data_IF_234192729429
#
_entry.id   IF_234192729429
#
_cell.length_a   1.000
_cell.length_b   1.000
_cell.length_c   1.000
_cell.angle_alpha   90.00
_cell.angle_beta   90.00
_cell.angle_gamma   90.00
#
_symmetry.space_group_name_H-M   'P 1'
#
loop_
_entity.id
_entity.type
_entity.pdbx_description
1 polymer ?
#
# COMPACT_ATOMS: atom_id res chain seq x y z
N UNK A 1 11.47 1.16 -2.42
CA UNK A 1 11.76 2.05 -3.36
C UNK A 1 12.27 0.95 -4.98
N UNK A 2 13.73 -0.23 -4.85
CA UNK A 2 13.75 -0.71 -5.62
C UNK A 2 12.85 -1.25 -6.07
N UNK A 3 12.20 -2.48 -5.40
CA UNK A 3 10.83 -3.34 -5.59
C UNK A 3 9.45 -2.54 -6.51
N UNK A 4 9.19 -1.47 -6.29
CA UNK A 4 8.53 -0.23 -6.47
C UNK A 4 8.83 -0.16 -8.10
N UNK A 5 10.17 0.29 -8.07
CA UNK A 5 10.71 0.57 -9.24
C UNK A 5 10.93 -0.36 -10.46
N UNK A 6 11.12 -1.74 -10.01
CA UNK A 6 11.42 -2.88 -10.75
C UNK A 6 9.81 -3.72 -11.11
N UNK A 7 8.51 -3.00 -10.87
CA UNK A 7 7.81 -3.23 -10.94
C UNK A 7 6.99 -2.18 -12.12
N UNK A 8 7.07 -0.89 -11.90
CA UNK A 8 7.13 0.13 -12.75
C UNK A 8 7.53 -0.25 -14.27
N UNK A 9 8.97 -0.72 -14.30
CA UNK A 9 9.56 -1.34 -15.04
C UNK A 9 9.08 -2.57 -15.90
N UNK A 10 8.11 -3.28 -15.57
CA UNK A 10 7.34 -4.37 -15.36
C UNK A 10 6.25 -3.45 -16.18
N UNK A 11 5.26 -2.70 -15.70
CA UNK A 11 4.21 -2.11 -15.92
C UNK A 11 4.26 -1.14 -17.36
N UNK A 12 5.87 -0.31 -17.67
CA UNK A 12 5.89 0.59 -18.80
C UNK A 12 6.34 -0.60 -19.88
N UNK A 13 6.97 -1.32 -19.87
CA UNK A 13 7.26 -2.80 -20.89
C UNK A 13 6.55 -3.36 -21.13
N UNK A 14 4.82 -3.65 -20.47
CA UNK A 14 3.85 -4.37 -20.98
C UNK A 14 2.75 -3.08 -21.85
N UNK A 15 3.03 -1.79 -21.63
CA UNK A 15 2.42 -0.93 -22.25
C UNK A 15 3.11 -0.59 -23.54
N UNK A 16 4.58 -0.71 -23.27
CA UNK A 16 5.43 -0.25 -24.81
C UNK A 16 5.31 -1.69 -25.98
N UNK A 17 5.80 -2.55 -25.68
CA UNK A 17 5.95 -3.77 -26.45
C UNK A 17 4.94 -5.14 -26.04
N UNK A 18 3.90 -4.60 -24.78
CA UNK A 18 2.91 -5.53 -25.03
C UNK A 18 3.19 -6.95 -24.51
N UNK A 19 2.62 -7.20 -23.35
CA UNK A 19 2.51 -8.73 -22.56
C UNK A 19 3.44 -9.89 -23.17
N UNK A 20 3.06 -9.81 -24.33
CA UNK A 20 3.40 -11.34 -25.43
C UNK A 20 4.60 -10.93 -25.46
N UNK A 21 5.16 -10.46 -26.00
CA UNK A 21 6.51 -10.24 -25.85
C UNK A 21 7.46 -10.48 -25.34
N UNK A 22 7.25 -10.98 -24.04
CA UNK A 22 8.27 -11.53 -22.63
C UNK A 22 7.04 -11.41 -21.54
N UNK A 23 6.49 -12.51 -21.71
CA UNK A 23 5.66 -12.49 -20.81
C UNK A 23 6.18 -13.15 -18.86
N UNK A 24 7.47 -13.94 -19.04
CA UNK A 24 8.20 -14.26 -17.95
C UNK A 24 9.09 -12.86 -17.33
N UNK A 25 9.36 -11.89 -18.17
CA UNK A 25 10.21 -10.66 -17.79
C UNK A 25 9.05 -9.86 -16.68
N UNK A 26 7.87 -9.96 -18.08
CA UNK A 26 6.95 -8.77 -16.97
C UNK A 26 6.05 -9.38 -15.56
N UNK A 27 5.95 -10.78 -15.58
CA UNK A 27 5.67 -11.61 -14.29
C UNK A 27 7.19 -11.37 -13.32
N UNK A 28 8.14 -11.64 -13.45
CA UNK A 28 9.19 -11.69 -12.69
C UNK A 28 9.14 -10.37 -11.82
N UNK A 29 8.71 -9.26 -12.67
CA UNK A 29 9.13 -7.70 -12.55
C UNK A 29 7.99 -7.34 -11.34
N UNK A 30 6.80 -8.02 -11.28
CA UNK A 30 5.20 -7.87 -11.22
C UNK A 30 5.72 -8.74 -9.83
N UNK A 31 6.10 -9.66 -9.46
CA UNK A 31 6.42 -11.11 -8.36
C UNK A 31 7.43 -9.83 -7.28
N UNK A 32 8.53 -9.15 -7.58
CA UNK A 32 9.30 -8.28 -7.00
C UNK A 32 8.34 -7.06 -6.40
N UNK A 33 7.45 -7.06 -7.15
CA UNK A 33 7.08 -5.48 -7.26
C UNK A 33 5.76 -5.86 -6.00
N UNK A 34 5.18 -6.70 -5.64
CA UNK A 34 4.31 -7.09 -4.54
C UNK A 34 4.75 -6.83 -3.22
N UNK A 35 6.24 -6.97 -3.26
CA UNK A 35 7.14 -6.71 -1.71
C UNK A 35 6.74 -5.51 -1.17
N UNK A 36 6.61 -4.01 -1.97
CA UNK A 36 6.70 -3.42 -1.93
C UNK A 36 5.28 -2.92 -0.97
N UNK A 37 4.05 -3.16 -1.33
CA UNK A 37 2.74 -2.70 -0.54
C UNK A 37 3.08 -3.10 0.69
N UNK A 38 3.06 -4.60 1.58
CA UNK A 38 3.14 -4.75 2.92
C UNK A 38 4.39 -4.18 3.84
N UNK A 39 5.45 -3.89 3.09
CA UNK A 39 6.50 -3.19 3.76
C UNK A 39 5.93 -1.59 3.92
N UNK A 40 5.55 -0.92 2.74
CA UNK A 40 5.47 0.40 2.98
C UNK A 40 4.16 0.60 3.93
N UNK A 41 3.03 -0.11 4.04
CA UNK A 41 1.79 -0.49 5.32
C UNK A 41 2.33 -0.88 6.58
N UNK A 42 3.18 -1.85 6.29
CA UNK A 42 4.34 -2.26 7.66
C UNK A 42 4.80 -0.44 8.53
N UNK A 43 5.89 -0.53 7.95
CA UNK A 43 6.39 1.45 8.13
C UNK A 43 5.32 2.62 8.08
N UNK A 44 4.48 2.49 7.72
CA UNK A 44 3.53 3.92 7.89
C UNK A 44 2.99 3.34 9.55
N UNK A 45 2.38 1.65 9.45
CA UNK A 45 1.99 1.87 10.95
C UNK A 45 2.99 1.60 11.90
N UNK A 46 4.45 1.59 12.00
CA UNK A 46 5.25 2.16 12.47
C UNK A 46 5.60 2.87 13.02
N UNK A 47 5.50 4.05 11.65
CA UNK A 47 5.68 5.51 11.85
C UNK A 47 4.57 5.99 12.83
N UNK A 48 3.19 5.61 12.53
CA UNK A 48 1.99 6.78 13.11
C UNK A 48 2.14 6.16 14.56
N UNK A 49 2.61 4.64 14.72
CA UNK A 49 2.59 4.49 16.65
C UNK A 49 3.62 5.22 16.87
N UNK A 50 4.79 5.74 16.79
CA UNK A 50 6.28 6.27 17.53
C UNK A 50 6.26 7.33 17.18
N UNK A 51 5.90 7.78 16.05
CA UNK A 51 5.91 9.65 15.52
C UNK A 51 5.55 10.57 16.79
N UNK A 52 6.14 11.86 17.13
CA UNK A 52 5.85 12.75 18.03
C UNK A 52 4.66 13.50 17.35
N UNK A 53 4.86 13.76 16.24
CA UNK A 53 4.26 15.28 15.21
C UNK A 53 3.73 14.40 13.94
N UNK A 54 2.39 13.96 14.69
CA UNK A 54 1.88 12.92 13.41
C UNK A 54 1.01 14.24 12.76
N UNK A 55 0.44 14.98 13.58
CA UNK A 55 0.26 16.29 12.11
C UNK A 55 0.83 16.90 11.04
N UNK A 56 2.11 16.95 11.07
CA UNK A 56 3.01 17.15 9.83
C UNK A 56 3.54 15.83 9.26
N UNK A 57 2.94 14.48 9.59
CA UNK A 57 3.36 13.41 9.04
C UNK A 57 2.21 13.28 7.89
N UNK A 58 0.96 13.49 8.31
CA UNK A 58 -0.07 13.33 7.36
C UNK A 58 -0.35 14.66 6.37
N UNK A 59 0.30 15.95 6.89
CA UNK A 59 0.27 16.98 6.10
C UNK A 59 1.26 16.22 4.92
N UNK A 60 2.21 15.79 5.02
CA UNK A 60 3.06 15.15 3.95
C UNK A 60 2.11 14.28 3.18
N UNK A 61 1.32 13.61 3.72
CA UNK A 61 1.16 12.56 3.34
C UNK A 61 -0.30 12.92 2.49
N UNK A 62 -0.45 13.94 2.61
CA UNK A 62 -2.07 14.75 1.74
C UNK A 62 -1.19 15.74 0.87
N UNK A 63 -0.24 16.25 1.09
CA UNK A 63 0.21 16.87 0.01
C UNK A 63 0.70 15.86 -1.34
N UNK A 64 1.15 14.94 -0.44
CA UNK A 64 2.02 13.93 -1.82
C UNK A 64 0.56 13.32 -2.54
N UNK A 65 -0.56 12.81 -1.65
CA UNK A 65 -2.18 12.41 -2.38
C UNK A 65 -2.45 13.70 -3.48
N UNK A 66 -2.35 14.61 -2.82
CA UNK A 66 -2.91 15.63 -3.80
C UNK A 66 -2.09 15.91 -5.23
N UNK A 67 -0.76 15.86 -4.92
CA UNK A 67 -0.17 16.37 -5.99
C UNK A 67 0.02 14.73 -7.22
N UNK A 68 -0.43 13.93 -6.88
CA UNK A 68 -0.87 12.58 -7.32
C UNK A 68 -2.09 12.67 -7.95
N UNK A 69 -3.58 12.94 -7.39
CA UNK A 69 -4.42 13.01 -7.92
C UNK A 69 -4.81 14.30 -9.07
N UNK A 70 -3.95 15.65 -8.56
CA UNK A 70 -3.68 16.31 -9.56
C UNK A 70 -3.32 15.51 -10.68
N UNK A 71 -2.17 15.00 -11.12
CA UNK A 71 -1.23 14.70 -12.04
C UNK A 71 -2.24 13.60 -12.88
N UNK A 72 -3.15 12.96 -11.68
CA UNK A 72 -3.54 11.75 -12.49
C UNK A 72 -5.16 12.39 -13.04
N UNK A 73 -5.86 13.49 -12.65
CA UNK A 73 -6.43 14.58 -13.15
C UNK A 73 -6.46 15.41 -14.30
N UNK A 74 -4.90 15.75 -14.93
CA UNK A 74 -4.26 16.44 -15.96
C UNK A 74 -4.20 15.52 -16.94
N UNK A 75 -3.78 14.17 -16.77
CA UNK A 75 -3.48 12.98 -17.40
C UNK A 75 -5.01 12.55 -18.36
N UNK A 76 -6.29 12.52 -17.55
CA UNK A 76 -7.53 11.78 -18.24
C UNK A 76 -7.65 13.39 -19.29
N UNK A 77 -7.44 14.57 -18.86
CA UNK A 77 -7.53 15.85 -20.15
C UNK A 77 -7.07 15.73 -21.21
N UNK A 78 -5.37 14.95 -21.30
CA UNK A 78 -4.62 14.55 -22.62
C UNK A 78 -4.99 13.98 -23.25
N UNK A 79 -5.53 14.15 -24.30
CA UNK A 79 -5.57 12.73 -25.04
C UNK A 79 -3.84 11.92 -25.63
N UNK A 80 -3.17 12.44 -25.77
CA UNK A 80 -1.65 11.98 -25.99
C UNK A 80 -1.51 11.02 -24.87
N UNK A 81 -1.65 11.24 -23.47
CA UNK A 81 -1.73 10.05 -22.59
C UNK A 81 -2.68 8.98 -21.96
N UNK A 82 -3.52 8.73 -23.13
CA UNK A 82 -4.53 7.70 -23.02
C UNK A 82 -3.89 6.47 -22.53
N UNK A 83 -2.82 5.78 -22.60
CA UNK A 83 -1.82 4.85 -22.56
C UNK A 83 -1.28 5.38 -20.78
N UNK A 84 -1.32 6.42 -20.08
CA UNK A 84 -1.26 6.68 -19.22
C UNK A 84 -2.66 6.86 -18.36
N UNK A 85 -3.90 6.88 -18.97
CA UNK A 85 -4.58 6.42 -18.71
C UNK A 85 -5.41 5.45 -17.81
N UNK A 86 -4.64 4.18 -18.40
CA UNK A 86 -4.78 3.06 -18.20
C UNK A 86 -3.79 3.20 -16.32
N UNK A 87 -3.08 4.08 -16.22
CA UNK A 87 -2.50 4.37 -14.77
C UNK A 87 -3.41 5.19 -13.88
N UNK A 88 -4.23 6.00 -14.91
CA UNK A 88 -4.72 6.95 -14.00
C UNK A 88 -6.25 5.72 -13.60
N UNK A 89 -6.52 5.14 -13.77
CA UNK A 89 -7.76 3.96 -13.52
C UNK A 89 -6.75 3.35 -12.19
N UNK A 90 -5.66 3.28 -11.62
CA UNK A 90 -5.36 2.63 -10.90
C UNK A 90 -5.22 3.66 -9.31
N UNK A 91 -5.81 4.16 -9.58
CA UNK A 91 -5.89 5.19 -8.07
C UNK A 91 -4.67 5.59 -7.64
N UNK A 92 -4.58 6.14 -6.44
CA UNK A 92 -3.59 6.83 -5.90
C UNK A 92 -3.06 6.30 -4.25
N UNK A 93 -1.89 5.44 -4.50
CA UNK A 93 -1.59 5.19 -3.34
C UNK A 93 -1.17 5.91 -1.92
N UNK A 94 -0.91 7.14 -2.42
CA UNK A 94 -0.76 8.18 -1.32
C UNK A 94 -2.33 8.45 -0.28
N UNK A 95 -3.19 8.05 -0.84
CA UNK A 95 -4.52 8.01 -0.70
C UNK A 95 -4.70 6.88 0.55
N UNK A 96 -4.36 5.77 -0.05
CA UNK A 96 -4.51 4.76 0.89
C UNK A 96 -3.72 4.95 2.16
N UNK A 97 -2.46 5.19 2.13
CA UNK A 97 -1.62 5.71 2.83
C UNK A 97 -1.81 6.46 3.96
N UNK A 98 -2.60 7.55 3.24
CA UNK A 98 -3.49 8.67 4.26
C UNK A 98 -4.35 8.22 5.10
N UNK A 99 -5.06 7.87 4.30
CA UNK A 99 -6.65 6.98 5.07
C UNK A 99 -6.16 5.88 5.58
N UNK A 100 -5.42 5.27 5.91
CA UNK A 100 -4.47 4.13 6.65
C UNK A 100 -3.79 4.51 8.05
N UNK A 101 -3.07 5.72 7.67
CA UNK A 101 -2.67 6.67 8.81
C UNK A 101 -3.11 7.41 9.50
N UNK A 102 -4.59 7.59 9.14
CA UNK A 102 -5.92 8.12 9.76
C UNK A 102 -6.48 7.19 11.00
N UNK A 103 -7.05 5.84 9.42
CA UNK A 103 -7.06 4.60 10.44
C UNK A 103 -6.92 4.82 12.21
N UNK A 104 -5.51 4.36 11.89
CA UNK A 104 -4.60 3.62 12.66
C UNK A 104 -4.59 4.74 14.22
N UNK A 105 -4.48 6.09 13.46
CA UNK A 105 -4.39 7.55 14.84
C UNK A 105 -5.49 7.06 15.35
N UNK A 106 -6.93 6.62 14.76
CA UNK A 106 -8.02 6.92 15.34
C UNK A 106 -8.56 5.55 16.49
N UNK A 107 -7.88 4.34 15.72
CA UNK A 107 -7.90 3.09 16.33
C UNK A 107 -6.75 3.28 18.10
N UNK A 108 -6.02 3.97 17.82
CA UNK A 108 -4.79 4.17 18.70
C UNK A 108 -4.90 5.36 19.51
N UNK A 109 -6.06 6.08 19.56
CA UNK A 109 -6.10 7.29 20.10
C UNK A 109 -6.63 7.19 22.03
N UNK A 110 -6.52 7.52 22.42
CA UNK A 110 -7.15 7.56 23.89
C UNK A 110 -8.03 7.83 24.10
N UNK A 111 -8.71 8.85 23.77
CA UNK A 111 -10.53 9.37 23.83
C UNK A 111 -10.97 8.02 22.76
N UNK A 112 -12.27 7.40 23.72
CA UNK A 112 -12.93 6.34 22.98
C UNK A 112 -13.73 6.58 21.91
N UNK A 113 -14.16 7.89 22.14
CA UNK A 113 -15.06 8.35 21.19
C UNK A 113 -14.24 8.45 19.70
N UNK A 114 -12.93 8.86 19.67
CA UNK A 114 -12.39 8.87 18.20
C UNK A 114 -12.20 7.92 17.71
N UNK A 115 -12.43 6.75 18.71
CA UNK A 115 -11.73 4.92 17.61
C UNK A 115 -13.01 4.67 16.68
N UNK A 116 -14.53 5.02 17.07
CA UNK A 116 -15.27 5.08 15.63
C UNK A 116 -15.02 5.60 14.34
N UNK A 117 -14.08 6.86 14.57
CA UNK A 117 -14.26 7.68 13.59
C UNK A 117 -12.98 6.87 12.22
N UNK A 118 -12.26 5.64 12.92
CA UNK A 118 -11.51 4.91 12.09
C UNK A 118 -12.56 4.33 11.03
N UNK A 119 -13.82 4.15 11.38
CA UNK A 119 -14.80 3.51 10.07
C UNK A 119 -15.02 4.59 9.17
N UNK A 120 -14.30 5.54 9.16
CA UNK A 120 -14.78 6.35 7.43
C UNK A 120 -13.67 5.95 6.76
N UNK A 121 -12.37 5.87 7.43
CA UNK A 121 -11.33 5.36 5.88
C UNK A 121 -11.91 3.86 5.24
N UNK A 122 -12.27 2.98 6.25
CA UNK A 122 -13.25 1.84 5.96
C UNK A 122 -14.40 2.14 5.05
N UNK A 123 -15.11 2.66 5.40
CA UNK A 123 -16.23 3.23 4.25
C UNK A 123 -15.81 3.90 3.02
N UNK A 124 -14.84 4.73 3.22
CA UNK A 124 -14.33 5.33 1.70
C UNK A 124 -13.46 4.11 0.91
N UNK A 125 -12.81 3.31 1.54
CA UNK A 125 -12.05 1.94 1.27
C UNK A 125 -13.06 1.03 0.21
N UNK A 126 -14.51 0.84 1.48
CA UNK A 126 -15.37 -0.08 0.60
C UNK A 126 -16.11 0.80 -0.67
N UNK A 127 -16.06 2.19 -0.77
CA UNK A 127 -17.18 2.94 -1.77
C UNK A 127 -15.90 2.76 -2.70
N UNK A 128 -14.48 3.15 -2.82
CA UNK A 128 -13.61 3.29 -4.01
C UNK A 128 -13.57 2.10 -4.81
N UNK A 129 -13.84 0.67 -3.56
CA UNK A 129 -13.76 -0.87 -3.81
C UNK A 129 -15.18 -1.10 -4.80
N UNK A 130 -16.39 -0.66 -4.59
CA UNK A 130 -17.95 -0.83 -4.99
C UNK A 130 -18.36 0.34 -6.07
N UNK A 131 -17.55 1.10 -6.35
CA UNK A 131 -17.27 2.27 -7.89
C UNK A 131 -16.70 1.24 -8.74
N UNK A 132 -14.96 0.69 -8.39
CA UNK A 132 -13.98 0.04 -9.54
C UNK A 132 -14.97 -1.39 -9.85
N UNK A 133 -15.75 -1.83 -8.87
CA UNK A 133 -16.42 -3.22 -8.83
C UNK A 133 -17.58 -2.98 -9.93
N UNK A 134 -18.57 -2.02 -9.95
CA UNK A 134 -19.78 -1.54 -10.32
C UNK A 134 -19.26 -1.38 -12.23
N UNK A 135 -18.31 -1.01 -11.84
CA UNK A 135 -17.74 -0.16 -13.63
C UNK A 135 -17.58 -1.74 -14.27
N UNK A 136 -16.61 -2.69 -13.62
CA UNK A 136 -15.99 -3.59 -14.02
C UNK A 136 -17.29 -4.74 -14.85
N UNK A 137 -18.25 -4.77 -13.64
CA UNK A 137 -19.47 -5.09 -13.91
C UNK A 137 -19.81 -5.09 -15.54
N UNK A 138 -20.06 -3.38 -15.23
CA UNK A 138 -21.26 -2.92 -16.28
C UNK A 138 -20.18 -3.05 -17.60
N UNK A 139 -18.92 -3.05 -18.00
CA UNK A 139 -18.30 -3.27 -19.06
C UNK A 139 -16.91 -4.15 -19.04
N UNK A 140 -17.36 -5.84 -19.14
CA UNK A 140 -16.14 -6.40 -19.29
C UNK A 140 -14.91 -5.88 -20.57
N UNK A 141 -15.75 -5.73 -21.39
CA UNK A 141 -14.51 -5.63 -22.85
C UNK A 141 -14.30 -3.87 -22.52
N UNK A 142 -14.37 -3.17 -21.54
CA UNK A 142 -13.79 -1.74 -21.92
C UNK A 142 -12.46 -1.38 -20.78
N UNK A 143 -11.67 -1.37 -21.84
CA UNK A 143 -10.71 -1.13 -20.69
C UNK A 143 -10.46 0.49 -20.90
N UNK A 144 -11.10 1.31 -21.36
CA UNK A 144 -11.65 3.10 -21.27
C UNK A 144 -12.61 3.02 -19.95
N UNK A 145 -11.79 4.07 -19.18
CA UNK A 145 -12.60 4.25 -17.72
C UNK A 145 -13.67 4.74 -18.26
N UNK A 146 -15.38 4.07 -17.70
CA UNK A 146 -16.26 4.92 -16.96
C UNK A 146 -16.27 4.94 -16.46
N UNK A 147 -15.28 6.32 -15.93
CA UNK A 147 -15.25 6.96 -14.60
C UNK A 147 -16.00 7.60 -14.34
N UNK A 148 -16.58 7.07 -13.31
CA UNK A 148 -18.30 7.74 -12.35
C UNK A 148 -17.77 9.19 -12.08
N UNK A 149 -18.54 9.99 -12.39
CA UNK A 149 -18.67 11.52 -12.43
C UNK A 149 -18.13 11.97 -11.22
N UNK A 150 -19.23 11.21 -10.38
CA UNK A 150 -18.88 11.49 -9.00
C UNK A 150 -18.10 11.37 -8.14
N UNK A 151 -17.01 9.66 -8.61
CA UNK A 151 -16.27 9.76 -7.62
C UNK A 151 -15.03 9.40 -9.41
N UNK A 152 -15.07 9.99 -9.23
CA UNK A 152 -13.49 9.97 -10.43
C UNK A 152 -12.11 9.34 -9.89
N UNK A 153 -11.31 8.92 -11.14
CA UNK A 153 -10.19 7.79 -10.31
C UNK A 153 -9.34 8.34 -10.10
N UNK A 154 -9.41 9.78 -9.74
CA UNK A 154 -7.64 10.41 -9.09
C UNK A 154 -8.77 10.67 -7.36
N UNK A 155 -9.52 10.36 -7.72
CA UNK A 155 -10.16 10.08 -6.10
C UNK A 155 -9.80 9.10 -5.37
N UNK A 156 -10.25 7.33 -6.19
CA UNK A 156 -10.31 6.39 -5.67
C UNK A 156 -8.80 6.19 -5.20
N UNK A 157 -8.67 5.01 -4.65
CA UNK A 157 -7.55 4.19 -3.38
C UNK A 157 -7.25 3.14 -4.78
N UNK A 158 -5.73 2.72 -5.03
CA UNK A 158 -5.31 2.11 -5.79
C UNK A 158 -5.03 0.88 -5.53
N UNK A 159 -5.40 0.61 -3.71
CA UNK A 159 -5.41 -0.95 -3.51
C UNK A 159 -6.48 -1.69 -2.76
N UNK A 160 -7.46 -0.27 -2.13
CA UNK A 160 -9.02 -0.49 -1.65
C UNK A 160 -8.46 -1.32 -0.31
N UNK A 161 -9.38 -2.35 -0.08
CA UNK A 161 -9.53 -2.66 1.30
C UNK A 161 -8.06 -3.74 1.48
N UNK A 162 -7.42 -4.19 0.78
CA UNK A 162 -6.00 -4.87 0.71
C UNK A 162 -5.04 -3.64 1.51
N UNK A 163 -4.62 -2.62 0.95
CA UNK A 163 -4.00 -1.76 1.69
C UNK A 163 -4.33 -1.58 3.20
N UNK A 164 -5.39 -1.08 3.59
CA UNK A 164 -5.95 -1.00 4.59
C UNK A 164 -5.89 -2.47 5.18
N UNK A 165 -6.43 -3.44 4.96
CA UNK A 165 -6.02 -4.77 5.55
C UNK A 165 -4.56 -4.49 5.97
N UNK A 166 -3.64 -5.17 5.38
CA UNK A 166 -1.94 -4.82 5.77
C UNK A 166 -1.84 -4.29 7.03
N UNK A 167 -2.55 -2.49 6.69
CA UNK A 167 -2.45 -1.37 7.74
C UNK A 167 -3.08 -1.95 9.16
N UNK A 168 -4.11 -2.63 8.92
CA UNK A 168 -4.81 -3.62 9.81
C UNK A 168 -4.20 -4.61 10.40
N UNK A 169 -4.18 -5.09 10.26
CA UNK A 169 -3.21 -6.80 10.40
C UNK A 169 -2.00 -6.20 11.57
N UNK A 170 -1.05 -4.84 10.67
CA UNK A 170 0.16 -4.93 11.78
C UNK A 170 -0.39 -3.95 12.69
N UNK A 171 -1.64 -3.45 13.04
CA UNK A 171 -1.74 -2.71 14.05
C UNK A 171 -2.19 -3.45 14.40
N UNK A 172 -3.29 -4.83 14.41
CA UNK A 172 -3.17 -5.63 15.16
C UNK A 172 -2.37 -6.10 15.65
N UNK A 173 -0.81 -6.93 15.35
CA UNK A 173 0.13 -7.02 15.81
C UNK A 173 0.46 -6.77 16.98
N UNK A 174 0.47 -5.07 16.90
CA UNK A 174 0.96 -4.64 18.34
C UNK A 174 -0.20 -5.05 19.51
N UNK A 175 -1.02 -5.31 19.34
CA UNK A 175 -2.35 -5.45 20.26
C UNK A 175 -2.09 -6.79 20.31
N UNK A 176 -1.96 -7.80 19.88
CA UNK A 176 -1.76 -9.29 19.79
C UNK A 176 -0.14 -9.40 20.91
N UNK A 177 1.22 -8.57 20.38
CA UNK A 177 1.85 -8.61 21.68
C UNK A 177 1.95 -7.94 23.01
N UNK A 178 0.98 -6.84 22.44
CA UNK A 178 0.53 -6.06 24.22
C UNK A 178 0.07 -7.21 25.00
N UNK A 179 -1.10 -7.65 24.67
CA UNK A 179 -2.10 -9.05 24.70
C UNK A 179 -1.32 -9.75 25.55
N UNK A 180 -0.58 -10.50 24.93
CA UNK A 180 0.81 -11.26 25.45
C UNK A 180 1.45 -11.21 26.58
N UNK A 181 1.72 -9.77 26.37
CA UNK A 181 2.96 -9.45 27.80
C UNK A 181 1.76 -9.05 28.39
N UNK A 182 0.65 -8.64 28.69
CA UNK A 182 -0.38 -8.19 29.74
C UNK A 182 -0.81 -10.30 30.51
N UNK A 183 -1.36 -10.82 29.98
CA UNK A 183 -1.49 -12.27 30.28
C UNK A 183 0.50 -12.86 31.12
N UNK A 184 1.45 -12.17 30.38
CA UNK A 184 2.57 -12.42 31.27
C UNK A 184 3.18 -11.87 32.53
N UNK A 185 2.50 -10.42 32.58
CA UNK A 185 2.33 -10.06 33.16
C UNK A 185 1.88 -10.41 35.00
N UNK A 186 0.67 -11.01 35.01
CA UNK A 186 0.17 -11.69 35.61
C UNK A 186 0.91 -12.86 35.91
N UNK A 187 2.08 -13.58 35.66
CA UNK A 187 2.66 -14.71 36.33
C UNK A 187 4.12 -14.49 36.48
N UNK A 188 4.69 -13.55 35.69
CA UNK A 188 6.47 -12.99 35.78
C UNK A 188 6.45 -11.88 36.40
N UNK A 189 5.23 -10.82 36.84
CA UNK A 189 5.93 -9.66 37.45
C UNK A 189 6.44 -8.61 36.42
N UNK A 190 6.49 -9.07 34.77
CA UNK A 190 7.43 -7.96 34.11
C UNK A 190 6.20 -7.43 33.60
N UNK A 191 6.01 -6.17 34.06
CA UNK A 191 4.71 -4.83 33.12
C UNK A 191 5.27 -4.86 31.43
N UNK A 192 4.56 -4.92 31.00
CA UNK A 192 4.54 -4.05 29.62
C UNK A 192 5.05 -3.28 29.59
N UNK A 193 5.15 -2.13 29.93
CA UNK A 193 5.99 -0.89 30.04
C UNK A 193 7.71 -1.23 30.20
N UNK A 194 7.76 -2.25 30.48
CA UNK A 194 9.20 -2.52 31.27
C UNK A 194 9.79 -3.49 29.34
N UNK A 195 8.83 -4.11 28.89
CA UNK A 195 9.17 -4.81 27.50
C UNK A 195 8.66 -4.06 26.12
N UNK A 196 8.15 -2.87 26.41
CA UNK A 196 8.24 -2.13 24.87
C UNK A 196 9.11 -1.70 24.70
N UNK A 197 9.85 -1.81 23.83
CA UNK A 197 11.24 -1.75 23.07
C UNK A 197 12.41 -2.46 22.97
N UNK A 198 12.12 -3.44 23.84
CA UNK A 198 12.94 -4.23 24.00
C UNK A 198 13.31 -5.67 22.38
N UNK A 199 14.51 -6.09 22.77
CA UNK A 199 14.45 -7.19 21.22
C UNK A 199 13.31 -8.39 21.51
N UNK A 200 12.97 -8.67 22.56
CA UNK A 200 12.22 -9.65 22.72
C UNK A 200 10.26 -9.09 22.07
N UNK A 201 10.33 -8.26 22.01
CA UNK A 201 9.48 -7.65 22.24
C UNK A 201 8.98 -7.08 20.79
N UNK A 202 10.21 -6.67 20.15
CA UNK A 202 10.06 -6.54 18.72
C UNK A 202 10.08 -7.73 17.55
N UNK A 203 10.89 -8.45 18.41
CA UNK A 203 10.67 -9.94 17.67
C UNK A 203 8.71 -10.40 17.56
N UNK A 204 8.11 -10.28 18.71
CA UNK A 204 6.67 -10.65 19.21
C UNK A 204 6.18 -9.88 18.27
N UNK A 205 6.66 -8.70 18.05
CA UNK A 205 5.73 -7.39 17.12
C UNK A 205 5.67 -8.19 15.59
N UNK A 206 7.14 -8.64 15.19
CA UNK A 206 7.56 -8.66 14.17
C UNK A 206 6.98 -10.32 13.21
N UNK A 207 7.31 -11.52 14.01
CA UNK A 207 6.75 -12.49 14.11
C UNK A 207 5.02 -12.45 14.14
N UNK A 208 4.35 -11.75 14.67
CA UNK A 208 2.84 -11.17 14.69
C UNK A 208 2.27 -10.38 12.98
N UNK A 209 2.88 -10.00 12.22
CA UNK A 209 3.02 -8.95 11.82
C UNK A 209 3.29 -10.17 10.33
N UNK A 210 4.36 -10.46 10.37
CA UNK A 210 4.60 -12.09 9.11
C UNK A 210 3.22 -12.62 9.10
N UNK A 211 2.73 -12.94 9.87
CA UNK A 211 1.01 -14.06 10.09
C UNK A 211 0.33 -13.37 9.60
N UNK A 212 0.13 -11.89 9.98
CA UNK A 212 -1.13 -11.36 9.03
C UNK A 212 -0.43 -11.01 8.11
N UNK A 213 0.44 -10.57 7.50
CA UNK A 213 1.05 -10.79 5.88
C UNK A 213 0.78 -12.13 5.37
N UNK A 214 1.01 -12.99 5.77
CA UNK A 214 0.33 -13.86 5.38
C UNK A 214 -1.15 -14.48 5.72
N UNK A 215 -1.85 -14.09 6.17
CA UNK A 215 -3.15 -14.20 6.27
C UNK A 215 -3.88 -13.33 5.29
N UNK A 216 -3.44 -12.29 5.10
CA UNK A 216 -3.96 -11.23 4.32
C UNK A 216 -3.87 -11.96 2.74
N UNK A 217 -2.78 -12.02 2.55
CA UNK A 217 -2.12 -12.32 1.25
C UNK A 217 -2.95 -13.49 0.55
N UNK A 218 -3.07 -14.72 1.98
CA UNK A 218 -3.49 -15.91 0.95
C UNK A 218 -5.33 -15.91 1.61
N UNK A 219 -5.78 -14.86 2.27
CA UNK A 219 -7.34 -14.30 1.92
C UNK A 219 -7.75 -13.66 0.54
N UNK A 220 -6.61 -12.61 0.60
CA UNK A 220 -6.86 -12.21 -1.49
C UNK A 220 -6.51 -13.03 -2.22
N UNK A 221 -5.47 -14.10 -1.87
CA UNK A 221 -5.45 -15.48 -3.03
C UNK A 221 -7.06 -16.15 -3.32
N UNK A 222 -7.60 -16.26 -2.19
CA UNK A 222 -8.77 -17.22 -2.03
C UNK A 222 -9.96 -16.60 -2.27
N UNK A 223 -9.42 -15.26 -1.95
CA UNK A 223 -11.38 -14.61 -2.44
C UNK A 223 -11.05 -14.17 -4.03
N UNK A 224 -9.85 -14.17 -4.93
CA UNK A 224 -9.94 -14.24 -6.43
C UNK A 224 -10.58 -15.81 -6.74
N UNK A 225 -10.28 -17.22 -6.04
CA UNK A 225 -10.47 -18.00 -6.29
C UNK A 225 -12.61 -18.10 -6.36
N UNK A 226 -12.62 -17.64 -5.33
CA UNK A 226 -14.35 -17.63 -4.83
C UNK A 226 -14.92 -16.35 -5.56
N UNK A 227 -14.69 -15.38 -5.44
CA UNK A 227 -15.04 -14.33 -6.02
C UNK A 227 -14.22 -13.31 -7.08
N UNK A 228 -14.04 -13.83 -8.59
CA UNK A 228 -12.86 -12.71 -9.34
C UNK A 228 -13.18 -11.05 -9.07
N UNK A 229 -14.39 -10.94 -8.98
CA UNK A 229 -14.37 -9.83 -9.39
C UNK A 229 -14.38 -8.66 -8.13
N UNK A 230 -14.20 -9.32 -7.14
CA UNK A 230 -13.75 -8.78 -6.25
C UNK A 230 -12.41 -8.73 -5.55
N UNK A 231 -11.47 -8.93 -6.67
CA UNK A 231 -10.34 -8.67 -6.84
C UNK A 231 -9.80 -8.18 -8.13
N UNK A 232 -9.04 -6.66 -7.86
CA UNK A 232 -8.69 -5.81 -9.08
C UNK A 232 -7.32 -6.39 -9.96
N UNK A 233 -6.24 -6.92 -8.74
CA UNK A 233 -5.06 -7.32 -9.12
C UNK A 233 -5.03 -9.02 -9.12
N UNK A 234 -3.74 -9.43 -10.76
CA UNK A 234 -3.96 -10.27 -10.78
C UNK A 234 -3.25 -11.31 -9.86
N UNK A 235 -4.19 -12.08 -9.49
CA UNK A 235 -4.16 -12.60 -7.90
C UNK A 235 -2.71 -13.52 -7.25
N UNK A 236 -2.34 -14.22 -8.81
CA UNK A 236 -1.28 -15.39 -8.72
C UNK A 236 0.14 -14.02 -8.20
N UNK A 237 0.06 -12.95 -8.50
CA UNK A 237 1.08 -12.42 -8.33
C UNK A 237 0.91 -11.53 -7.25
N UNK A 238 0.14 -11.15 -6.57
CA UNK A 238 -0.26 -11.14 -5.11
C UNK A 238 -0.18 -11.53 -3.79
N UNK A 239 0.10 -12.97 -4.29
CA UNK A 239 0.37 -13.94 -3.23
C UNK A 239 1.95 -13.87 -2.85
N UNK A 240 2.70 -13.55 -3.80
CA UNK A 240 4.00 -13.02 -3.52
C UNK A 240 4.43 -11.65 -2.54
N UNK A 241 3.44 -11.01 -2.02
CA UNK A 241 3.52 -10.42 -0.94
C UNK A 241 3.85 -10.50 0.71
N UNK A 242 3.66 -12.30 0.47
CA UNK A 242 4.07 -13.11 1.62
C UNK A 242 5.89 -12.70 1.89
N UNK A 243 6.71 -12.76 0.98
CA UNK A 243 8.22 -12.24 0.83
C UNK A 243 8.40 -11.42 1.42
N UNK A 244 7.65 -10.22 1.82
CA UNK A 244 7.73 -9.00 2.72
C UNK A 244 7.87 -9.13 4.30
N UNK A 245 7.61 -10.69 4.20
CA UNK A 245 7.52 -11.49 6.07
C UNK A 245 8.87 -11.33 6.24
N UNK A 246 9.64 -11.74 5.41
CA UNK A 246 11.33 -12.07 5.48
C UNK A 246 12.01 -10.56 5.90
N UNK A 247 11.39 -9.01 5.01
CA UNK A 247 12.19 -8.38 5.61
C UNK A 247 11.63 -7.61 6.70
N UNK A 248 9.78 -7.67 7.03
CA UNK A 248 9.10 -7.66 7.92
C UNK A 248 10.07 -8.36 9.49
N UNK A 249 10.47 -9.61 9.51
CA UNK A 249 10.88 -10.31 10.76
C UNK A 249 12.56 -9.93 11.07
N UNK A 250 13.04 -9.47 10.04
CA UNK A 250 14.78 -9.01 10.18
C UNK A 250 14.61 -7.35 11.31
N UNK A 251 13.25 -6.59 11.07
CA UNK A 251 13.37 -5.26 11.15
C UNK A 251 14.06 -5.13 12.53
N UNK A 252 14.78 -4.10 12.31
CA UNK A 252 15.32 -4.20 14.17
C UNK A 252 14.20 -2.76 14.85
N UNK A 253 13.73 -2.32 14.19
CA UNK A 253 12.80 -1.00 14.63
C UNK A 253 14.05 0.31 14.83
N UNK A 254 15.48 0.11 14.35
CA UNK A 254 16.21 0.97 14.89
C UNK A 254 16.49 2.34 13.83
N UNK A 255 16.61 3.25 14.37
CA UNK A 255 16.73 4.03 12.94
C UNK A 255 17.81 4.21 12.11
N UNK A 256 18.15 4.01 11.15
CA UNK A 256 18.55 3.48 10.35
C UNK A 256 19.51 4.93 9.74
N UNK A 257 20.06 4.56 8.69
CA UNK A 257 20.88 5.94 7.63
C UNK A 257 19.71 7.24 7.79
N UNK A 258 19.76 8.34 8.68
CA UNK A 258 19.06 9.74 8.60
C UNK A 258 20.08 10.46 8.21
N UNK A 259 20.03 10.74 6.74
CA UNK A 259 20.49 12.03 5.78
C UNK A 259 18.92 12.33 5.12
N UNK A 260 18.84 13.79 5.33
CA UNK A 260 18.34 14.71 4.78
C UNK A 260 18.13 14.40 3.27
N UNK A 261 19.17 14.41 2.59
CA UNK A 261 18.67 14.58 1.41
C UNK A 261 18.18 13.10 0.98
N UNK A 262 18.51 11.83 1.85
CA UNK A 262 17.63 10.67 1.08
C UNK A 262 16.21 10.43 1.61
N UNK A 263 16.12 11.28 2.73
CA UNK A 263 14.72 11.16 3.09
C UNK A 263 13.50 12.22 1.92
N UNK A 264 14.01 13.52 1.45
CA UNK A 264 14.07 14.05 0.42
C UNK A 264 13.81 13.68 -0.64
N UNK A 265 14.54 12.90 -1.34
CA UNK A 265 14.74 12.05 -2.78
C UNK A 265 13.85 10.62 -2.57
N UNK A 266 13.79 9.92 -1.68
CA UNK A 266 12.36 8.90 -1.68
C UNK A 266 10.80 9.53 -1.72
N UNK A 267 10.85 11.05 -1.14
CA UNK A 267 9.38 11.69 -1.95
C UNK A 267 10.09 12.32 -3.33
N UNK A 268 10.76 12.62 -3.73
CA UNK A 268 10.83 13.17 -4.94
C UNK A 268 11.01 11.63 -6.33
N UNK A 269 11.37 11.10 -5.50
CA UNK A 269 11.69 9.44 -6.44
C UNK A 269 10.65 8.92 -6.81
N UNK A 270 9.87 8.51 -5.66
CA UNK A 270 8.07 8.56 -6.52
C UNK A 270 6.99 9.07 -6.59
N UNK A 271 7.26 10.45 -6.82
CA UNK A 271 6.60 11.52 -8.08
C UNK A 271 7.67 11.15 -9.51
N UNK A 272 8.67 11.38 -9.44
CA UNK A 272 9.71 11.02 -10.79
C UNK A 272 9.57 9.74 -11.49
N UNK A 273 9.93 8.75 -11.11
CA UNK A 273 10.28 7.37 -11.33
C UNK A 273 9.55 6.55 -12.00
N UNK A 274 8.28 7.05 -12.51
CA UNK A 274 7.47 6.53 -13.79
C UNK A 274 7.92 7.17 -14.91
N UNK A 275 7.89 8.65 -14.60
CA UNK A 275 8.46 9.53 -16.10
C UNK A 275 9.68 8.97 -16.49
N UNK A 276 10.65 8.98 -15.11
CA UNK A 276 12.17 8.33 -15.51
C UNK A 276 12.01 7.22 -16.59
N UNK A 277 11.24 6.27 -15.91
CA UNK A 277 11.84 4.81 -16.22
C UNK A 277 10.97 4.83 -17.61
N UNK A 278 9.75 5.72 -17.74
CA UNK A 278 9.08 5.54 -19.15
C UNK A 278 9.77 6.23 -20.19
N UNK A 279 10.23 7.31 -19.95
CA UNK A 279 11.28 8.38 -20.94
C UNK A 279 12.30 7.27 -21.30
N UNK A 280 12.83 6.57 -20.13
CA UNK A 280 13.76 5.49 -20.84
C UNK A 280 13.33 4.40 -21.87
N UNK A 281 12.64 4.05 -21.27
CA UNK A 281 11.97 2.68 -22.05
C UNK A 281 11.40 2.93 -22.96
N UNK A 282 10.67 4.27 -23.13
CA UNK A 282 10.35 4.57 -24.68
C UNK A 282 11.10 5.24 -25.59
N UNK A 283 12.89 5.53 -25.01
CA UNK A 283 14.14 5.86 -25.87
C UNK A 283 14.35 4.68 -26.67
N UNK A 284 14.79 3.53 -25.75
CA UNK A 284 14.72 1.97 -25.93
C UNK A 284 13.92 1.90 -27.17
N UNK A 285 12.58 1.86 -27.12
CA UNK A 285 11.72 1.74 -28.03
C UNK A 285 11.61 1.98 -28.96
N UNK A 286 11.73 3.37 -29.54
CA UNK A 286 12.15 3.79 -30.98
C UNK A 286 13.28 3.48 -31.56
N UNK A 287 14.19 3.18 -30.76
CA UNK A 287 15.52 2.29 -31.47
C UNK A 287 15.48 0.98 -31.85
#
# INVERSE_FOLDING_TARGET
MVTMAIDHIGVVFDALWGRNTNAVFWEVCRYIGRIALPLYCFLLVESVLNTKHYKKYNIKLGIMASIISLGLLLAQYVPSLESISMIADAGNIFLDLLLGSVMIYCLNHEKKWVKPLALLPLGYSILSFAVKASERASCATCYTALTTVWFPGFLRLQYDWLSLGFMLGYYLSYLVAKLIYKIREENTGITYEMMKGTNEWRIMVNLSAVLFTIIVSVMYHLVSYIKPEMVFWVPRIQIFAIVAGAFIFFYSGERGYNAKWFNNFSYLFYLVHIAVIFGICYLIYLV
#
